data_IF_221103371006
#
_entry.id   IF_221103371006
#
_cell.length_a   1.000
_cell.length_b   1.000
_cell.length_c   1.000
_cell.angle_alpha   90.00
_cell.angle_beta   90.00
_cell.angle_gamma   90.00
#
_symmetry.space_group_name_H-M   'P 1'
#
loop_
_entity.id
_entity.type
_entity.pdbx_description
1 polymer ?
#
# COMPACT_ATOMS: atom_id res chain seq x y z
N UNK A 1 4.76 4.63 -18.22
CA UNK A 1 4.85 4.71 -19.42
C UNK A 1 6.37 4.72 -19.64
N UNK A 2 6.57 4.10 -20.87
CA UNK A 2 8.02 4.03 -21.06
C UNK A 2 8.68 5.16 -21.58
N UNK A 3 10.16 5.49 -21.77
CA UNK A 3 10.62 6.54 -22.89
C UNK A 3 12.11 6.10 -22.96
N UNK A 4 12.43 5.77 -24.11
CA UNK A 4 13.84 4.88 -24.55
C UNK A 4 14.00 3.68 -23.77
N UNK A 5 13.12 2.93 -23.40
CA UNK A 5 13.36 1.89 -22.64
C UNK A 5 13.40 1.69 -21.08
N UNK A 6 13.35 3.26 -20.86
CA UNK A 6 13.28 3.41 -19.63
C UNK A 6 11.38 4.25 -18.87
N UNK A 7 11.59 2.92 -17.54
CA UNK A 7 9.99 3.49 -17.25
C UNK A 7 10.04 5.09 -16.54
N UNK A 8 9.09 5.93 -16.59
CA UNK A 8 9.13 6.99 -16.54
C UNK A 8 7.18 7.50 -16.13
N UNK A 9 7.32 8.37 -15.05
CA UNK A 9 6.22 9.08 -14.14
C UNK A 9 5.76 9.89 -15.07
N UNK A 10 4.28 9.58 -15.36
CA UNK A 10 3.48 10.47 -16.40
C UNK A 10 2.86 11.59 -16.14
N UNK A 11 1.84 11.23 -14.80
CA UNK A 11 0.87 11.82 -14.21
C UNK A 11 1.41 11.07 -12.27
N UNK A 12 1.31 12.63 -11.66
CA UNK A 12 1.59 12.35 -10.17
C UNK A 12 0.42 13.08 -8.94
N UNK A 13 -0.64 12.98 -8.80
CA UNK A 13 -1.07 13.61 -7.93
C UNK A 13 -1.23 13.33 -6.29
N UNK A 14 -1.31 14.42 -5.47
CA UNK A 14 -1.24 13.58 -3.78
C UNK A 14 -1.64 14.56 -3.09
N UNK A 15 -2.76 13.96 -2.12
CA UNK A 15 -3.35 14.91 -1.41
C UNK A 15 -3.56 14.31 0.33
N UNK A 16 -3.58 15.23 1.24
CA UNK A 16 -3.67 15.11 2.49
C UNK A 16 -2.38 14.26 3.32
N UNK A 17 -2.16 13.32 3.89
CA UNK A 17 -0.52 12.79 4.44
C UNK A 17 -0.22 12.12 3.59
N UNK A 18 -0.93 11.48 2.01
CA UNK A 18 -0.40 10.28 1.33
C UNK A 18 0.89 11.05 0.65
N UNK A 19 1.75 10.46 0.34
CA UNK A 19 2.94 10.94 -0.30
C UNK A 19 3.98 9.74 -0.92
N UNK A 20 4.31 10.17 -2.32
CA UNK A 20 5.11 9.21 -3.28
C UNK A 20 6.29 9.58 -2.91
N UNK A 21 7.77 8.91 -2.94
CA UNK A 21 9.15 9.44 -2.90
C UNK A 21 9.52 8.69 -4.27
N UNK A 22 10.72 9.29 -5.34
CA UNK A 22 10.84 7.85 -6.70
C UNK A 22 12.44 7.74 -6.27
N UNK A 23 12.97 7.30 -5.52
CA UNK A 23 14.78 7.06 -5.53
C UNK A 23 14.82 7.09 -7.10
N UNK A 24 15.96 7.80 -7.32
CA UNK A 24 16.86 7.27 -8.88
C UNK A 24 17.44 5.94 -8.76
N UNK A 25 16.82 5.32 -9.87
CA UNK A 25 17.33 3.86 -9.57
C UNK A 25 17.89 3.79 -11.90
N UNK A 26 18.51 2.70 -11.78
CA UNK A 26 19.20 2.22 -13.55
C UNK A 26 17.81 1.62 -14.39
N UNK A 27 17.11 0.82 -13.56
CA UNK A 27 16.38 0.51 -14.64
C UNK A 27 15.41 -0.05 -13.02
N UNK A 28 13.85 0.46 -14.24
CA UNK A 28 12.20 0.56 -13.25
C UNK A 28 12.38 1.94 -12.19
N UNK A 29 11.28 1.84 -12.29
CA UNK A 29 10.55 2.57 -11.34
C UNK A 29 10.70 1.92 -9.92
N UNK A 30 11.23 2.78 -8.68
CA UNK A 30 10.77 2.30 -6.86
C UNK A 30 10.18 3.44 -6.33
N UNK A 31 8.51 3.30 -6.05
CA UNK A 31 7.86 4.34 -5.72
C UNK A 31 7.67 4.10 -4.09
N UNK A 32 8.09 5.03 -3.20
CA UNK A 32 8.43 4.78 -1.92
C UNK A 32 6.94 5.54 -1.20
N UNK A 33 5.33 4.80 -1.05
CA UNK A 33 4.67 5.04 -0.46
C UNK A 33 4.92 5.31 1.00
N UNK A 34 4.03 7.27 1.22
CA UNK A 34 4.70 7.37 2.94
C UNK A 34 3.02 7.86 3.59
N UNK A 35 2.99 7.93 4.51
CA UNK A 35 1.72 8.39 5.15
C UNK A 35 2.31 9.26 5.94
N UNK A 36 2.30 9.93 6.23
CA UNK A 36 2.96 11.54 7.31
C UNK A 36 2.43 11.60 8.41
N UNK A 37 1.07 10.34 8.35
CA UNK A 37 0.79 11.15 10.07
C UNK A 37 1.14 10.07 11.11
N UNK A 38 2.06 9.25 10.44
CA UNK A 38 2.70 7.93 11.41
C UNK A 38 1.38 6.57 11.33
N UNK A 39 0.52 6.51 11.30
CA UNK A 39 -0.39 5.54 11.04
C UNK A 39 -1.86 6.44 10.62
N UNK A 40 -2.71 5.06 10.89
CA UNK A 40 -4.23 5.22 11.09
C UNK A 40 -5.19 4.42 12.19
N UNK A 41 -6.33 6.15 12.27
CA UNK A 41 -7.12 5.69 13.17
C UNK A 41 -8.60 5.17 13.03
N UNK A 42 -9.37 5.23 13.71
CA UNK A 42 -10.91 5.06 13.15
C UNK A 42 -11.04 6.32 12.61
N UNK A 43 -11.71 6.12 11.11
CA UNK A 43 -12.35 6.88 10.34
C UNK A 43 -11.41 7.84 9.39
N UNK A 44 -10.29 7.26 9.64
CA UNK A 44 -8.94 7.86 8.31
C UNK A 44 -9.52 6.92 7.00
N UNK A 45 -9.59 7.94 5.91
CA UNK A 45 -9.55 7.25 4.81
C UNK A 45 -8.43 7.37 3.68
N UNK A 46 -8.14 6.08 2.74
CA UNK A 46 -7.11 6.43 2.34
C UNK A 46 -7.12 5.50 1.03
N UNK A 47 -7.43 6.07 -0.12
CA UNK A 47 -7.16 5.46 -1.61
C UNK A 47 -6.05 6.32 -2.37
N UNK A 48 -5.62 4.77 -3.27
CA UNK A 48 -4.44 4.98 -3.99
C UNK A 48 -4.86 4.37 -5.13
N UNK A 49 -4.61 4.95 -6.54
CA UNK A 49 -4.73 4.34 -8.06
C UNK A 49 -3.78 4.55 -8.23
N UNK A 50 -3.06 3.27 -8.89
CA UNK A 50 -1.69 3.03 -9.61
C UNK A 50 -1.84 2.38 -10.97
N UNK A 51 -1.43 2.80 -11.87
CA UNK A 51 -1.45 2.65 -13.36
C UNK A 51 -0.01 2.42 -13.92
N UNK A 52 0.04 1.11 -14.27
CA UNK A 52 1.38 1.16 -15.08
C UNK A 52 0.67 0.73 -16.88
N UNK A 53 1.82 1.02 -17.63
CA UNK A 53 1.47 1.37 -18.77
C UNK A 53 2.98 0.89 -19.24
N UNK A 54 2.39 0.82 -20.71
CA UNK A 54 3.64 0.91 -22.17
C UNK A 54 5.21 -0.29 -21.32
N UNK A 55 4.62 -1.45 -21.42
CA UNK A 55 6.16 -2.19 -20.75
C UNK A 55 7.32 -1.31 -19.38
N UNK A 56 5.94 -0.82 -18.74
CA UNK A 56 6.74 0.07 -17.62
C UNK A 56 6.96 -1.00 -16.50
N UNK A 57 7.97 -0.83 -15.63
CA UNK A 57 8.58 -2.00 -14.70
C UNK A 57 8.43 -1.05 -13.08
N UNK A 58 7.82 -1.38 -12.32
CA UNK A 58 7.13 -0.36 -10.96
C UNK A 58 7.18 -1.11 -9.73
N UNK A 59 8.58 -0.90 -8.81
CA UNK A 59 8.27 -1.80 -7.70
C UNK A 59 8.05 -0.02 -6.83
N UNK A 60 6.59 -0.75 -6.39
CA UNK A 60 6.00 -0.11 -4.87
C UNK A 60 6.40 -0.91 -3.54
N UNK A 61 6.93 -0.03 -2.59
CA UNK A 61 7.04 -0.53 -1.16
C UNK A 61 6.43 0.52 -0.10
N UNK A 62 6.24 0.61 1.00
CA UNK A 62 6.49 2.04 2.45
C UNK A 62 7.67 1.68 2.65
N UNK A 63 7.40 3.58 3.18
CA UNK A 63 9.05 3.51 4.20
C UNK A 63 9.11 2.76 5.04
N UNK A 64 8.62 2.54 5.80
CA UNK A 64 7.96 1.38 7.00
C UNK A 64 6.74 0.90 7.61
N UNK A 65 6.55 0.24 8.50
CA UNK A 65 5.21 -0.74 8.82
C UNK A 65 4.08 0.82 9.28
N UNK A 66 2.69 0.33 8.26
CA UNK A 66 1.89 0.77 8.68
C UNK A 66 1.63 0.64 10.25
N UNK A 67 0.52 1.60 11.03
CA UNK A 67 0.30 1.40 12.32
C UNK A 67 -1.15 1.25 12.12
N UNK A 68 -1.86 0.77 13.33
CA UNK A 68 -3.55 0.97 13.23
C UNK A 68 -3.76 1.36 14.41
N UNK A 69 -3.90 2.19 14.65
CA UNK A 69 -3.88 3.13 15.99
C UNK A 69 -5.55 2.11 16.92
N UNK A 70 -5.54 2.30 18.15
CA UNK A 70 -6.93 2.00 18.59
C UNK A 70 -8.02 3.28 18.28
N UNK A 71 -9.33 2.43 17.30
CA UNK A 71 -10.15 3.05 17.47
C UNK A 71 -10.78 3.84 18.71
N UNK A 72 -10.95 4.98 19.06
CA UNK A 72 -11.75 5.45 20.11
C UNK A 72 -13.20 5.27 20.28
N UNK A 73 -13.55 6.04 18.57
CA UNK A 73 -15.65 6.05 18.63
C UNK A 73 -15.39 4.59 18.18
N UNK A 74 -14.92 3.51 17.97
CA UNK A 74 -15.27 2.36 17.32
C UNK A 74 -15.80 2.23 15.78
N UNK A 75 -15.40 3.53 15.12
CA UNK A 75 -15.07 4.05 13.39
C UNK A 75 -14.32 3.12 13.35
N UNK A 76 -14.11 2.50 11.65
CA UNK A 76 -13.01 2.06 10.81
C UNK A 76 -12.47 3.06 10.09
N UNK A 77 -11.43 2.44 10.01
CA UNK A 77 -10.40 3.16 9.09
C UNK A 77 -10.41 2.41 7.98
N UNK A 78 -10.60 2.74 6.94
CA UNK A 78 -10.77 2.75 5.18
C UNK A 78 -9.26 2.74 4.32
N UNK A 79 -8.91 1.83 4.18
CA UNK A 79 -7.43 1.61 2.22
C UNK A 79 -8.35 0.77 1.54
N UNK A 80 -8.32 2.07 0.82
CA UNK A 80 -8.47 0.99 -0.76
C UNK A 80 -7.46 1.43 -1.68
N UNK A 81 -6.87 0.25 -2.47
CA UNK A 81 -5.48 0.24 -3.00
C UNK A 81 -6.06 -0.40 -4.51
N UNK A 82 -6.02 0.44 -5.53
CA UNK A 82 -6.47 0.26 -6.88
C UNK A 82 -5.31 0.45 -7.45
N UNK A 83 -4.85 -1.19 -8.28
CA UNK A 83 -3.51 -1.03 -9.24
C UNK A 83 -4.26 -1.87 -10.79
N UNK A 84 -4.03 -0.99 -11.46
CA UNK A 84 -4.37 -1.85 -13.06
C UNK A 84 -2.63 -1.67 -14.10
N UNK A 85 -2.55 -2.74 -14.45
CA UNK A 85 -1.17 -3.43 -15.06
C UNK A 85 -1.42 -3.69 -16.73
N UNK A 86 -1.36 -2.59 -17.69
CA UNK A 86 -1.70 -3.12 -18.80
C UNK A 86 -0.61 -3.11 -19.84
N UNK A 87 -0.89 -4.12 -20.67
CA UNK A 87 -0.02 -4.27 -22.05
C UNK A 87 0.95 -5.40 -21.23
N UNK A 88 1.92 -5.31 -21.80
CA UNK A 88 3.11 -5.90 -20.75
C UNK A 88 4.43 -5.30 -19.52
N UNK A 89 3.36 -4.73 -18.98
CA UNK A 89 3.88 -4.34 -18.19
C UNK A 89 3.69 -5.30 -16.81
N UNK A 90 4.73 -4.56 -16.03
CA UNK A 90 4.83 -5.30 -14.48
C UNK A 90 4.85 -4.04 -13.03
N UNK A 91 4.45 -4.79 -11.83
CA UNK A 91 4.13 -4.24 -10.69
C UNK A 91 4.93 -5.02 -9.77
N UNK A 92 5.09 -5.08 -8.70
CA UNK A 92 6.05 -5.01 -7.49
C UNK A 92 5.27 -4.69 -6.46
N UNK A 93 4.12 -5.55 -5.55
CA UNK A 93 3.83 -4.57 -4.39
C UNK A 93 4.34 -5.27 -3.61
N UNK A 94 5.13 -4.26 -3.11
CA UNK A 94 5.78 -4.82 -1.95
C UNK A 94 5.58 -3.92 -0.35
N UNK A 95 4.83 -3.31 0.02
CA UNK A 95 4.70 -2.65 1.15
C UNK A 95 5.45 -3.51 2.33
N UNK A 96 5.94 -2.60 2.95
CA UNK A 96 5.86 -3.01 4.61
C UNK A 96 4.81 -3.93 5.23
N UNK A 97 4.87 -4.69 6.65
CA UNK A 97 4.24 -5.11 7.57
C UNK A 97 3.02 -3.70 8.14
N UNK A 98 1.28 -4.64 7.92
CA UNK A 98 0.89 -3.74 8.65
C UNK A 98 0.23 -3.92 9.77
N UNK A 99 0.91 -3.43 11.48
CA UNK A 99 0.49 -3.64 12.65
C UNK A 99 -0.91 -3.34 13.00
N UNK A 100 -1.45 -4.16 13.17
CA UNK A 100 -2.90 -3.63 14.16
C UNK A 100 -2.84 -3.83 15.65
N UNK A 101 -2.66 -2.46 16.36
CA UNK A 101 -2.39 -2.24 17.56
C UNK A 101 -3.79 -2.98 18.21
N UNK A 102 -3.83 -2.84 19.59
CA UNK A 102 -5.04 -3.01 20.63
C UNK A 102 -6.27 -2.21 20.24
N UNK A 103 -7.16 -3.06 19.94
CA UNK A 103 -8.31 -2.22 19.73
C UNK A 103 -8.40 -1.27 18.09
N UNK A 104 -7.35 -1.58 17.15
CA UNK A 104 -7.19 -1.26 15.99
C UNK A 104 -8.59 -1.46 15.09
N UNK A 105 -8.91 -0.68 14.22
CA UNK A 105 -10.21 -1.29 13.53
C UNK A 105 -9.74 -1.02 12.05
N UNK A 106 -9.56 -1.42 10.93
CA UNK A 106 -9.25 -1.43 9.68
C UNK A 106 -10.27 -2.06 8.71
N UNK A 107 -10.33 -1.57 7.51
CA UNK A 107 -11.09 -2.85 6.24
C UNK A 107 -10.46 -2.08 5.06
N UNK A 108 -9.50 -3.21 4.64
CA UNK A 108 -8.33 -2.85 3.23
C UNK A 108 -8.68 -3.35 2.45
N UNK A 109 -8.77 -3.01 1.66
CA UNK A 109 -8.85 -3.60 0.59
C UNK A 109 -7.60 -3.27 -0.95
N UNK A 110 -7.09 -4.56 -1.67
CA UNK A 110 -5.90 -4.09 -2.93
C UNK A 110 -7.02 -4.91 -4.05
N UNK A 111 -7.36 -4.31 -5.05
CA UNK A 111 -7.80 -4.86 -6.40
C UNK A 111 -6.66 -4.63 -7.30
N UNK A 112 -6.27 -5.64 -7.75
CA UNK A 112 -5.34 -5.58 -9.03
C UNK A 112 -6.02 -6.25 -10.22
N UNK A 113 -5.92 -5.16 -11.22
CA UNK A 113 -6.55 -5.09 -12.63
C UNK A 113 -5.25 -5.74 -13.61
N UNK A 114 -5.59 -6.97 -14.28
CA UNK A 114 -3.87 -7.26 -15.04
C UNK A 114 -4.58 -7.46 -16.49
N UNK A 115 -3.63 -6.88 -17.67
CA UNK A 115 -3.84 -7.50 -18.98
C UNK A 115 -2.79 -8.98 -19.23
N UNK A 116 -3.51 -9.39 -20.17
CA UNK A 116 -3.30 -11.07 -20.47
C UNK A 116 -1.31 -11.04 -20.64
N UNK A 117 -0.93 -10.40 -20.72
CA UNK A 117 0.15 -10.23 -20.63
C UNK A 117 1.37 -9.34 -19.39
N UNK A 118 0.64 -9.09 -18.35
CA UNK A 118 0.86 -7.95 -17.87
C UNK A 118 1.24 -9.34 -16.24
N UNK A 119 2.20 -8.82 -15.38
CA UNK A 119 2.85 -9.51 -14.38
C UNK A 119 2.73 -8.62 -13.08
N UNK A 120 2.19 -9.11 -11.66
CA UNK A 120 2.14 -8.74 -10.71
C UNK A 120 2.96 -9.67 -9.72
N UNK A 121 3.56 -9.04 -8.94
CA UNK A 121 3.76 -9.76 -7.32
C UNK A 121 3.24 -8.82 -6.25
N UNK A 122 2.78 -9.63 -5.23
CA UNK A 122 1.71 -9.06 -4.62
C UNK A 122 2.29 -9.75 -3.15
N UNK A 123 2.74 -8.88 -2.00
CA UNK A 123 3.09 -8.91 -0.54
C UNK A 123 2.06 -8.06 0.28
N UNK A 124 1.30 -8.53 1.12
CA UNK A 124 0.60 -7.76 2.10
C UNK A 124 0.60 -8.48 3.47
N UNK A 125 1.89 -8.15 4.36
CA UNK A 125 1.96 -8.89 5.54
C UNK A 125 1.62 -8.51 6.26
N UNK A 126 0.72 -8.74 7.50
CA UNK A 126 -0.06 -8.27 8.68
C UNK A 126 0.91 -8.82 10.17
N UNK A 127 0.81 -7.97 10.78
CA UNK A 127 0.86 -8.18 12.12
C UNK A 127 -0.31 -7.58 12.99
N UNK A 128 -0.40 -9.04 13.83
CA UNK A 128 -1.81 -8.22 14.68
C UNK A 128 -1.01 -8.27 16.14
N UNK A 129 -1.16 -7.63 17.03
CA UNK A 129 -1.03 -6.74 18.26
C UNK A 129 0.52 -6.29 18.24
N UNK A 130 1.72 -5.72 19.21
CA UNK A 130 2.37 -5.81 19.49
C UNK A 130 2.76 -6.46 20.85
N UNK A 131 3.21 -7.57 20.47
CA UNK A 131 3.36 -8.69 21.28
C UNK A 131 4.33 -8.63 22.20
N UNK A 132 5.60 -7.75 22.07
CA UNK A 132 6.91 -7.40 22.55
C UNK A 132 6.50 -6.03 24.06
N UNK A 133 5.52 -5.59 23.68
CA UNK A 133 5.10 -4.71 24.16
C UNK A 133 3.50 -4.90 25.38
N UNK A 134 3.45 -6.53 25.38
CA UNK A 134 2.40 -6.52 26.27
C UNK A 134 1.12 -7.06 25.40
N UNK A 135 0.72 -6.50 24.08
CA UNK A 135 -0.32 -6.62 23.56
C UNK A 135 -0.44 -8.42 23.28
N UNK A 136 -2.07 -8.64 23.82
CA UNK A 136 -1.91 -10.67 23.90
C UNK A 136 -3.56 -10.59 23.53
N UNK A 137 -4.42 -9.87 23.82
CA UNK A 137 -5.97 -9.87 23.17
C UNK A 137 -5.86 -9.83 21.98
N UNK A 138 -5.93 -10.38 21.00
CA UNK A 138 -5.41 -9.99 19.28
C UNK A 138 -6.46 -10.83 18.77
N UNK A 139 -7.53 -11.61 19.58
CA UNK A 139 -8.21 -12.49 18.21
C UNK A 139 -9.85 -11.74 17.88
N UNK A 140 -10.22 -10.64 18.40
CA UNK A 140 -11.42 -10.47 17.85
C UNK A 140 -11.29 -9.40 16.41
N UNK A 141 -9.99 -9.33 16.29
CA UNK A 141 -9.47 -8.31 14.98
C UNK A 141 -9.74 -8.90 13.94
N UNK A 142 -9.61 -10.36 13.71
CA UNK A 142 -9.50 -11.09 12.49
C UNK A 142 -11.04 -11.38 11.91
N UNK A 143 -11.56 -10.58 11.06
CA UNK A 143 -12.63 -11.46 10.14
C UNK A 143 -12.47 -11.23 8.81
N UNK A 144 -11.69 -12.16 7.92
CA UNK A 144 -11.43 -12.39 6.78
C UNK A 144 -12.45 -12.54 5.93
N UNK A 145 -13.58 -11.80 5.15
CA UNK A 145 -14.06 -12.24 4.44
C UNK A 145 -13.82 -12.26 3.15
#
# INVERSE_FOLDING_TARGET
MTTGGQSKIKNLFQQGSSRALFPRRVNGIECIMINTSGGLTGGDKFSNTIICEDHSHLTISTQGCERIYKSGDGTTAVVENKVIVKNASRVNWLPQETIIFDQGRIKRQLKVELSSEAEALIVEPVIFGRLAMGETNIWDILKIR
#
